data_IF_681243876186
#
_entry.id   IF_681243876186
#
_cell.length_a   1.000
_cell.length_b   1.000
_cell.length_c   1.000
_cell.angle_alpha   90.00
_cell.angle_beta   90.00
_cell.angle_gamma   90.00
#
_symmetry.space_group_name_H-M   'P 1'
#
loop_
_entity.id
_entity.type
_entity.pdbx_description
1 polymer ?
#
# COMPACT_ATOMS: atom_id res chain seq x y z
N UNK A 1 -14.76 -1.88 -33.19
CA UNK A 1 -13.01 -1.68 -32.57
C UNK A 1 -13.52 -1.44 -31.36
N UNK A 2 -14.41 -0.70 -31.08
CA UNK A 2 -14.47 0.79 -29.91
C UNK A 2 -14.53 0.21 -28.49
N UNK A 3 -15.78 -1.05 -28.91
CA UNK A 3 -16.58 -1.96 -27.83
C UNK A 3 -15.31 -2.94 -27.16
N UNK A 4 -14.87 -3.29 -27.60
CA UNK A 4 -13.69 -4.10 -27.18
C UNK A 4 -12.62 -3.31 -26.15
N UNK A 5 -12.46 -2.24 -26.53
CA UNK A 5 -11.24 -1.18 -25.98
C UNK A 5 -11.97 -1.30 -24.20
N UNK A 6 -13.43 -0.68 -24.37
CA UNK A 6 -13.96 -0.38 -23.43
C UNK A 6 -14.34 -1.21 -22.46
N UNK A 7 -14.84 -2.73 -22.87
CA UNK A 7 -14.68 -3.67 -22.17
C UNK A 7 -13.29 -3.96 -21.77
N UNK A 8 -12.47 -3.96 -22.24
CA UNK A 8 -11.03 -4.02 -21.77
C UNK A 8 -10.54 -3.42 -20.25
N UNK A 9 -11.07 -1.92 -20.51
CA UNK A 9 -11.08 -1.11 -19.16
C UNK A 9 -11.61 -1.20 -18.39
N UNK A 10 -13.05 -1.68 -18.44
CA UNK A 10 -14.17 -1.98 -17.23
C UNK A 10 -13.31 -3.02 -16.70
N UNK A 11 -12.67 -4.08 -17.29
CA UNK A 11 -12.55 -5.45 -16.58
C UNK A 11 -11.08 -5.09 -15.81
N UNK A 12 -10.76 -4.21 -16.45
CA UNK A 12 -9.22 -3.93 -15.67
C UNK A 12 -9.72 -2.69 -14.65
N UNK A 13 -10.46 -1.92 -14.65
CA UNK A 13 -10.64 -0.90 -13.63
C UNK A 13 -11.27 -1.80 -12.38
N UNK A 14 -12.28 -3.11 -12.27
CA UNK A 14 -12.73 -3.83 -11.61
C UNK A 14 -12.08 -4.65 -10.92
N UNK A 15 -10.58 -5.12 -12.02
CA UNK A 15 -9.72 -5.72 -11.17
C UNK A 15 -8.82 -4.90 -10.23
N UNK A 16 -8.49 -3.56 -10.75
CA UNK A 16 -8.08 -2.71 -10.00
C UNK A 16 -8.77 -2.21 -8.29
N UNK A 17 -9.95 -2.05 -8.61
CA UNK A 17 -10.87 -1.47 -7.18
C UNK A 17 -10.92 -3.21 -6.42
N UNK A 18 -10.97 -4.26 -6.83
CA UNK A 18 -11.20 -5.75 -5.91
C UNK A 18 -9.43 -5.41 -4.96
N UNK A 19 -8.45 -5.61 -6.05
CA UNK A 19 -7.13 -5.44 -5.37
C UNK A 19 -6.92 -4.35 -4.26
N UNK A 20 -6.98 -2.81 -4.41
CA UNK A 20 -7.43 -1.83 -3.69
C UNK A 20 -8.01 -2.64 -2.42
N UNK A 21 -9.37 -2.99 -2.30
CA UNK A 21 -10.30 -3.02 -1.43
C UNK A 21 -9.68 -4.53 -0.64
N UNK A 22 -9.18 -5.52 -1.20
CA UNK A 22 -8.10 -6.62 -0.51
C UNK A 22 -7.02 -5.53 0.33
N UNK A 23 -6.09 -5.34 -0.19
CA UNK A 23 -5.10 -4.56 0.27
C UNK A 23 -5.43 -3.33 1.47
N UNK A 24 -6.35 -2.85 1.33
CA UNK A 24 -6.97 -1.54 2.16
C UNK A 24 -7.11 -3.09 3.72
N UNK A 25 -7.65 -3.96 3.45
CA UNK A 25 -8.27 -5.11 4.27
C UNK A 25 -7.38 -5.33 4.89
N UNK A 26 -6.15 -5.89 4.61
CA UNK A 26 -5.14 -6.72 4.79
C UNK A 26 -4.32 -5.90 5.84
N UNK A 27 -3.92 -4.67 5.44
CA UNK A 27 -3.50 -3.78 6.44
C UNK A 27 -3.99 -3.71 8.08
N UNK A 28 -3.21 -3.62 8.92
CA UNK A 28 -3.36 -3.88 9.99
C UNK A 28 -4.36 -2.21 11.01
N UNK A 29 -5.31 -2.00 11.59
CA UNK A 29 -6.06 -0.91 11.58
C UNK A 29 -4.89 0.07 12.29
N UNK A 30 -4.11 -0.01 13.16
CA UNK A 30 -3.33 0.74 13.41
C UNK A 30 -2.37 1.64 12.57
N UNK A 31 -1.86 0.67 11.08
CA UNK A 31 -1.45 1.14 10.45
C UNK A 31 -2.35 2.37 9.09
N UNK A 32 -3.55 2.32 8.81
CA UNK A 32 -4.37 2.50 8.19
C UNK A 32 -4.20 3.93 7.76
N UNK A 33 -4.12 4.85 8.83
CA UNK A 33 -4.16 6.45 8.90
C UNK A 33 -2.91 6.81 8.08
N UNK A 34 -2.08 6.23 7.92
CA UNK A 34 -0.21 6.16 8.13
C UNK A 34 0.13 6.07 6.95
N UNK A 35 -0.43 5.32 5.77
CA UNK A 35 -0.40 4.99 4.15
C UNK A 35 -1.27 5.93 3.60
N UNK A 36 -0.18 6.60 2.56
CA UNK A 36 -1.22 7.73 1.41
C UNK A 36 -2.10 6.71 0.26
N UNK A 37 -3.32 7.29 0.47
CA UNK A 37 -4.34 6.74 -0.36
C UNK A 37 -4.22 6.95 -2.32
N UNK A 38 -4.50 5.67 -2.97
CA UNK A 38 -4.19 6.17 -4.29
C UNK A 38 -5.47 4.94 -4.83
N UNK A 39 -5.91 5.32 -6.29
CA UNK A 39 -7.14 4.62 -6.92
C UNK A 39 -6.40 3.75 -7.61
N UNK A 40 -5.19 4.06 -7.76
CA UNK A 40 -4.55 3.05 -9.15
C UNK A 40 -4.11 1.77 -7.68
N UNK A 41 -4.33 0.21 -7.94
CA UNK A 41 -3.32 -0.59 -6.78
C UNK A 41 -1.97 -0.68 -6.99
N UNK A 42 -1.37 -0.47 -8.26
CA UNK A 42 0.27 -0.71 -8.22
C UNK A 42 0.62 0.38 -7.97
N UNK A 43 0.09 2.10 -7.75
CA UNK A 43 0.61 3.19 -7.00
C UNK A 43 0.47 2.73 -5.38
N UNK A 44 -0.80 2.40 -5.12
CA UNK A 44 -0.87 2.07 -3.34
C UNK A 44 0.14 0.53 -3.29
N UNK A 45 0.32 0.08 -3.93
CA UNK A 45 1.13 -1.08 -3.48
C UNK A 45 2.62 -0.41 -3.13
N UNK A 46 2.89 -0.01 -4.22
CA UNK A 46 4.29 1.13 -4.02
C UNK A 46 4.46 2.00 -2.55
N UNK A 47 2.87 2.92 -2.59
CA UNK A 47 3.31 3.49 -0.93
C UNK A 47 3.34 2.45 0.48
N UNK A 48 2.44 1.23 0.24
CA UNK A 48 2.93 0.71 1.01
C UNK A 48 4.27 0.02 1.70
N UNK A 49 5.11 -0.72 0.74
CA UNK A 49 6.34 -0.52 0.66
C UNK A 49 7.33 0.06 0.92
N UNK A 50 7.04 1.47 0.80
CA UNK A 50 7.54 2.81 1.53
C UNK A 50 7.64 2.94 2.37
N UNK A 51 6.26 3.07 3.09
CA UNK A 51 6.33 3.09 4.58
C UNK A 51 6.53 2.17 4.78
N UNK A 52 6.77 0.90 4.95
CA UNK A 52 7.11 0.01 5.83
C UNK A 52 8.75 -0.02 5.75
N UNK A 53 9.84 -0.14 4.45
CA UNK A 53 10.53 0.37 4.78
C UNK A 53 11.09 1.44 5.35
N UNK A 54 10.62 2.51 5.56
CA UNK A 54 10.97 4.15 6.14
C UNK A 54 10.23 3.41 7.78
N UNK A 55 9.50 2.69 7.98
CA UNK A 55 9.30 2.25 9.63
C UNK A 55 10.39 1.35 9.91
N UNK A 56 10.44 -0.16 9.39
CA UNK A 56 11.48 -0.87 9.60
C UNK A 56 12.77 0.22 10.00
N UNK A 57 13.31 1.38 9.38
CA UNK A 57 14.15 1.84 9.59
C UNK A 57 13.91 2.52 10.76
N UNK A 58 13.44 3.11 10.58
CA UNK A 58 13.13 3.99 12.47
C UNK A 58 12.25 2.68 13.54
N UNK A 59 12.43 2.00 13.87
CA UNK A 59 12.62 1.01 14.64
C UNK A 59 13.67 0.43 15.19
N UNK A 60 14.43 0.28 13.92
CA UNK A 60 15.52 -0.59 14.18
C UNK A 60 16.46 0.76 14.97
N UNK A 61 16.51 1.91 14.27
CA UNK A 61 17.26 2.72 14.81
C UNK A 61 17.05 3.16 16.67
N UNK A 62 15.41 3.25 16.60
CA UNK A 62 14.98 3.27 17.97
C UNK A 62 15.54 1.89 18.52
N UNK A 63 15.54 1.00 18.92
CA UNK A 63 16.01 -0.08 19.49
C UNK A 63 17.50 -0.41 19.11
N UNK A 64 18.40 0.01 18.10
CA UNK A 64 19.71 0.07 18.71
C UNK A 64 19.99 1.47 19.71
N UNK A 65 19.43 2.85 19.74
CA UNK A 65 19.35 3.84 20.44
C UNK A 65 19.29 3.22 22.09
N UNK A 66 17.91 2.46 22.04
CA UNK A 66 18.16 1.98 23.60
C UNK A 66 18.41 1.05 24.07
N UNK A 67 19.23 0.15 23.25
CA UNK A 67 20.20 -0.48 23.21
C UNK A 67 21.84 -0.27 24.15
N UNK A 68 22.25 1.24 23.27
CA UNK A 68 23.07 1.78 23.58
C UNK A 68 22.92 2.57 24.81
N UNK A 69 21.77 3.00 24.59
CA UNK A 69 21.07 3.89 26.08
C UNK A 69 21.43 2.98 27.53
N UNK A 70 21.34 2.07 27.64
CA UNK A 70 21.77 0.94 28.54
C UNK A 70 22.89 0.67 29.24
#
# INVERSE_FOLDING_TARGET
MDNLQEVKIEKWERSNRMCLMIMKRSIPEAFRGSISESQNAIKFLEEIEQFFAKNEKAETSNLLAKLITM
#
